data_IF_421532880342
#
_entry.id   IF_421532880342
#
_cell.length_a   1.000
_cell.length_b   1.000
_cell.length_c   1.000
_cell.angle_alpha   90.00
_cell.angle_beta   90.00
_cell.angle_gamma   90.00
#
_symmetry.space_group_name_H-M   'P 1'
#
loop_
_entity.id
_entity.type
_entity.pdbx_description
1 polymer ?
#
# COMPACT_ATOMS: atom_id res chain seq x y z
N UNK A 1 4.02 17.92 15.82
CA UNK A 1 4.91 17.51 15.12
C UNK A 1 4.13 16.30 14.02
N UNK A 2 3.94 16.36 12.92
CA UNK A 2 3.35 15.37 11.98
C UNK A 2 4.29 14.57 11.70
N UNK A 3 4.39 13.74 11.40
CA UNK A 3 5.17 12.36 11.40
C UNK A 3 5.05 11.68 10.02
N UNK A 4 6.12 12.15 8.92
CA UNK A 4 5.81 11.38 7.78
C UNK A 4 5.71 10.32 7.34
N UNK A 5 3.88 9.96 6.49
CA UNK A 5 3.67 9.04 6.21
C UNK A 5 4.19 8.00 5.05
N UNK A 6 4.52 6.44 5.52
CA UNK A 6 5.09 5.98 4.66
C UNK A 6 4.00 4.67 4.18
N UNK A 7 3.95 4.54 3.14
CA UNK A 7 2.73 2.95 2.71
C UNK A 7 3.61 1.71 2.26
N UNK A 8 3.14 0.39 3.02
CA UNK A 8 4.24 -0.71 3.14
C UNK A 8 3.09 -0.98 2.19
N UNK A 9 3.76 -1.54 1.50
CA UNK A 9 3.12 -2.63 0.37
C UNK A 9 3.81 -4.02 0.28
N UNK A 10 2.56 -5.11 0.51
CA UNK A 10 3.24 -6.27 0.36
C UNK A 10 2.13 -7.31 0.12
N UNK A 11 2.11 -8.67 -0.60
CA UNK A 11 1.21 -9.55 -0.43
C UNK A 11 1.10 -10.16 0.60
N UNK A 12 -0.04 -9.90 1.14
CA UNK A 12 -0.46 -10.18 2.56
C UNK A 12 -0.31 -11.71 3.00
N UNK A 13 -1.05 -12.59 1.89
CA UNK A 13 -0.19 -14.10 2.01
C UNK A 13 1.26 -14.97 2.16
N UNK A 14 1.67 -13.73 1.65
CA UNK A 14 3.45 -14.47 1.59
C UNK A 14 4.63 -13.33 2.97
N UNK A 15 4.03 -12.22 2.64
CA UNK A 15 4.93 -11.09 3.29
C UNK A 15 4.03 -10.31 4.53
N UNK A 16 3.02 -10.55 5.40
CA UNK A 16 2.22 -10.27 6.19
C UNK A 16 3.13 -9.95 7.55
N UNK A 17 4.49 -10.83 8.07
CA UNK A 17 4.91 -10.79 8.77
C UNK A 17 6.16 -9.99 8.29
N UNK A 18 6.79 -10.02 7.47
CA UNK A 18 7.80 -8.81 7.18
C UNK A 18 7.33 -7.48 7.49
N UNK A 19 6.09 -7.39 6.24
CA UNK A 19 5.34 -5.97 6.01
C UNK A 19 5.16 -5.66 7.84
N UNK A 20 4.80 -6.27 8.76
CA UNK A 20 4.88 -6.08 10.12
C UNK A 20 5.94 -5.55 10.66
N UNK A 21 6.71 -6.44 10.74
CA UNK A 21 8.66 -5.84 11.06
C UNK A 21 9.19 -4.56 10.80
N UNK A 22 8.79 -4.80 9.25
CA UNK A 22 8.94 -3.04 8.40
C UNK A 22 8.13 -2.04 8.99
N UNK A 23 7.05 -1.99 9.53
CA UNK A 23 5.95 -1.30 9.90
C UNK A 23 6.47 -0.84 11.38
N UNK A 24 7.12 -1.84 12.67
CA UNK A 24 7.67 -1.90 13.94
C UNK A 24 8.89 -1.29 13.69
N UNK A 25 9.57 -1.40 12.75
CA UNK A 25 11.21 -0.73 12.66
C UNK A 25 10.69 0.88 11.98
N UNK A 26 10.06 1.11 11.08
CA UNK A 26 9.74 2.86 10.68
C UNK A 26 8.89 3.38 11.55
N UNK A 27 8.36 2.95 12.35
CA UNK A 27 8.07 3.70 13.68
C UNK A 27 8.76 3.87 14.74
N UNK A 28 10.02 3.36 14.82
CA UNK A 28 10.95 3.40 15.74
C UNK A 28 11.69 4.31 15.38
N UNK A 29 12.31 4.91 14.07
CA UNK A 29 12.86 5.66 13.11
C UNK A 29 11.98 7.05 13.45
N UNK A 30 10.91 7.31 13.66
CA UNK A 30 9.60 7.98 13.77
C UNK A 30 8.78 8.79 12.29
N UNK A 31 8.41 7.16 11.87
CA UNK A 31 7.51 7.17 10.63
C UNK A 31 6.17 6.79 11.03
N UNK A 32 5.17 7.53 10.32
CA UNK A 32 3.92 6.68 10.69
C UNK A 32 3.82 5.87 9.46
N UNK A 33 3.76 4.45 9.56
CA UNK A 33 3.69 3.45 8.69
C UNK A 33 1.64 3.08 8.32
N UNK A 34 1.53 3.05 7.16
CA UNK A 34 0.23 2.84 6.34
C UNK A 34 0.42 1.37 5.95
N UNK A 35 -0.76 0.71 5.83
CA UNK A 35 -1.12 -0.48 4.77
C UNK A 35 -2.41 -1.09 4.82
N UNK A 36 -3.17 -1.87 3.78
CA UNK A 36 -4.46 -2.50 3.71
C UNK A 36 -4.91 -3.03 4.63
N UNK A 37 -3.61 -3.26 5.88
CA UNK A 37 -4.51 -3.96 7.12
C UNK A 37 -5.26 -2.87 7.90
N UNK A 38 -5.27 -1.37 7.56
CA UNK A 38 -5.65 -0.50 8.36
C UNK A 38 -6.80 -0.14 7.86
N UNK A 39 -7.73 -0.53 6.94
CA UNK A 39 -8.92 -0.53 5.87
C UNK A 39 -9.89 -0.75 6.92
N UNK A 40 -10.80 0.39 7.45
CA UNK A 40 -11.88 -0.03 8.12
C UNK A 40 -12.68 -0.60 7.94
N UNK A 41 -13.00 -2.09 8.52
CA UNK A 41 -14.02 -3.08 7.96
C UNK A 41 -15.15 -1.81 8.25
N UNK A 42 -16.15 -2.49 6.60
CA UNK A 42 -17.27 -2.41 6.41
C UNK A 42 -18.02 -0.28 6.44
N UNK A 43 -16.94 0.27 5.71
CA UNK A 43 -17.11 1.11 4.92
C UNK A 43 -15.43 1.86 4.06
N UNK A 44 -16.54 1.73 2.34
CA UNK A 44 -16.15 2.19 1.38
C UNK A 44 -15.64 1.04 0.64
N UNK A 45 -14.95 1.50 -0.76
CA UNK A 45 -14.31 1.14 -1.69
C UNK A 45 -13.16 1.03 -1.21
N UNK A 46 -11.91 -0.19 -1.05
CA UNK A 46 -10.69 -0.50 -1.33
C UNK A 46 -10.37 0.09 -1.88
N UNK A 47 -10.16 0.15 -3.34
CA UNK A 47 -9.36 0.65 -4.01
C UNK A 47 -9.82 2.44 -3.80
N UNK A 48 -10.62 3.00 -3.49
CA UNK A 48 -10.86 4.55 -3.46
C UNK A 48 -9.82 4.79 -2.37
N UNK A 49 -9.80 4.06 -1.23
CA UNK A 49 -9.32 3.90 0.40
C UNK A 49 -7.71 4.13 -0.17
N UNK A 50 -7.53 3.30 -0.69
CA UNK A 50 -5.91 3.39 -1.13
C UNK A 50 -5.23 4.25 -1.64
N UNK A 51 -5.94 4.62 -2.79
CA UNK A 51 -5.61 5.99 -3.91
C UNK A 51 -5.50 7.18 -2.21
N UNK A 52 -6.05 7.66 -1.92
CA UNK A 52 -5.84 8.23 -0.74
C UNK A 52 -4.95 8.36 0.14
N UNK A 53 -4.36 6.69 1.20
CA UNK A 53 -3.69 6.38 1.49
C UNK A 53 -2.53 7.07 0.98
N UNK A 54 -1.99 6.02 -0.58
CA UNK A 54 -1.17 6.76 -1.53
C UNK A 54 -0.58 8.45 -1.63
N UNK A 55 -1.97 9.40 -1.77
CA UNK A 55 -1.48 10.62 -1.96
C UNK A 55 -1.15 11.40 -0.60
N UNK A 56 -1.98 10.27 0.53
CA UNK A 56 -1.18 11.21 1.47
C UNK A 56 -0.01 10.48 2.07
N UNK A 57 0.74 9.81 1.80
CA UNK A 57 2.01 9.30 2.09
C UNK A 57 3.13 9.86 0.99
N UNK A 58 4.18 10.37 1.98
CA UNK A 58 5.81 11.01 1.54
C UNK A 58 6.28 9.85 0.71
N UNK A 59 6.32 8.52 0.95
CA UNK A 59 6.52 7.29 -0.15
C UNK A 59 5.87 6.11 0.13
N UNK A 60 6.38 4.82 -0.60
CA UNK A 60 6.14 3.75 -0.70
C UNK A 60 7.47 2.85 -0.29
N UNK A 61 7.28 1.87 0.10
CA UNK A 61 8.18 0.52 1.11
C UNK A 61 7.51 -0.45 0.04
N UNK A 62 7.71 -0.96 -0.87
CA UNK A 62 7.16 -2.07 -1.58
C UNK A 62 8.33 -3.60 -1.13
N UNK A 63 8.01 -4.70 -0.35
CA UNK A 63 8.20 -6.05 -0.20
C UNK A 63 7.71 -6.96 -1.74
N UNK A 64 8.92 -6.66 -2.19
CA UNK A 64 8.77 -7.85 -2.81
C UNK A 64 8.64 -9.61 -3.11
N UNK A 65 7.95 -10.16 -2.84
CA UNK A 65 7.64 -11.70 -2.82
C UNK A 65 7.49 -12.70 -4.44
N UNK A 66 6.81 -13.90 -4.40
CA UNK A 66 7.07 -14.77 -5.37
C UNK A 66 5.61 -14.57 -5.63
N UNK A 67 4.61 -14.15 -4.96
CA UNK A 67 3.55 -13.90 -4.85
C UNK A 67 2.76 -12.90 -5.87
N UNK A 68 1.78 -13.05 -6.43
CA UNK A 68 1.03 -12.18 -7.42
C UNK A 68 -0.17 -11.27 -6.60
N UNK A 69 -0.49 -11.92 -6.04
CA UNK A 69 -1.79 -10.85 -4.72
C UNK A 69 -2.81 -10.55 -5.03
N UNK A 70 -4.32 -10.37 -4.21
CA UNK A 70 -5.20 -10.27 -4.42
C UNK A 70 -5.97 -9.19 -5.45
N UNK A 71 -6.59 -9.69 -6.87
CA UNK A 71 -7.01 -9.08 -7.65
C UNK A 71 -8.34 -8.12 -7.05
N UNK A 72 -8.71 -6.46 -7.14
CA UNK A 72 -9.10 -6.03 -7.11
C UNK A 72 -11.03 -6.46 -8.14
N UNK A 73 -12.09 -6.99 -7.38
CA UNK A 73 -13.24 -7.05 -8.02
C UNK A 73 -13.38 -6.93 -9.75
N UNK A 74 -12.93 -5.72 -9.65
CA UNK A 74 -12.92 -4.93 -11.12
C UNK A 74 -11.65 -4.81 -11.96
N UNK A 75 -11.35 -4.82 -13.14
CA UNK A 75 -10.51 -4.23 -13.71
C UNK A 75 -10.41 -2.77 -13.66
N UNK A 76 -8.80 -2.70 -13.12
CA UNK A 76 -8.62 -0.90 -13.13
C UNK A 76 -8.35 -0.15 -14.03
N UNK A 77 -9.42 0.84 -14.48
CA UNK A 77 -9.58 1.55 -15.92
C UNK A 77 -8.31 1.88 -16.15
N UNK A 78 -7.33 2.53 -15.44
CA UNK A 78 -6.43 3.56 -15.83
C UNK A 78 -4.81 2.07 -15.72
N UNK A 79 -5.26 1.15 -15.34
CA UNK A 79 -4.07 0.02 -15.12
C UNK A 79 -3.75 -1.16 -15.82
N UNK A 80 -5.90 -1.89 -15.98
CA UNK A 80 -6.03 -2.94 -16.35
C UNK A 80 -6.12 -3.72 -15.21
N UNK A 81 -5.88 -5.14 -16.00
CA UNK A 81 -5.90 -6.21 -14.56
C UNK A 81 -4.30 -6.46 -13.69
N UNK A 82 -4.80 -5.94 -12.73
CA UNK A 82 -3.54 -6.10 -11.09
C UNK A 82 -4.00 -6.32 -9.80
N UNK A 83 -2.95 -6.93 -9.30
CA UNK A 83 -2.97 -7.07 -8.04
C UNK A 83 -3.38 -5.66 -7.10
N UNK A 84 -3.72 -5.60 -5.89
CA UNK A 84 -3.98 -4.25 -5.11
C UNK A 84 -2.33 -4.12 -5.28
N UNK A 85 -1.37 -4.90 -4.91
CA UNK A 85 -0.28 -4.47 -4.54
C UNK A 85 0.43 -4.36 -6.19
N UNK A 86 0.83 -4.60 -6.57
CA UNK A 86 0.84 -3.87 -8.14
C UNK A 86 0.40 -2.70 -8.18
N UNK A 87 -1.07 -2.23 -8.07
CA UNK A 87 -1.75 -1.11 -7.86
C UNK A 87 -0.85 0.13 -7.61
N UNK A 88 -0.40 -0.21 -5.86
CA UNK A 88 0.16 0.14 -4.95
C UNK A 88 1.25 1.12 -5.47
N UNK A 89 2.47 -0.14 -5.90
CA UNK A 89 3.29 0.42 -6.70
C UNK A 89 3.36 1.28 -7.86
N UNK A 90 2.42 0.86 -8.78
CA UNK A 90 2.47 1.67 -10.28
C UNK A 90 1.63 3.16 -9.97
N UNK A 91 0.80 3.21 -8.89
CA UNK A 91 0.40 4.77 -8.31
C UNK A 91 1.26 5.41 -7.96
N UNK A 92 2.09 5.01 -7.14
CA UNK A 92 3.02 5.74 -6.54
C UNK A 92 4.18 6.21 -7.89
N UNK A 93 4.10 5.18 -8.78
CA UNK A 93 5.59 5.27 -9.30
C UNK A 93 5.21 7.15 -9.83
N UNK A 94 3.79 6.36 -10.90
CA UNK A 94 3.49 7.65 -11.53
C UNK A 94 3.32 8.81 -11.33
N UNK A 95 3.08 9.09 -9.56
CA UNK A 95 2.80 10.49 -8.88
C UNK A 95 4.24 11.20 -9.02
N UNK A 96 4.98 10.25 -9.00
CA UNK A 96 6.68 10.87 -9.10
C UNK A 96 7.43 11.47 -10.49
N UNK A 97 6.44 11.76 -11.06
CA UNK A 97 6.58 12.44 -12.31
C UNK A 97 5.89 13.54 -12.77
N UNK A 98 4.80 13.54 -11.82
CA UNK A 98 3.95 14.92 -12.29
C UNK A 98 4.32 16.23 -10.95
#
# INVERSE_FOLDING_TARGET
>A
MNRPRLFLSAVSEELRTARKDVAATVRTLGFDPVSQDDFPTGQGELGQWLRRQLDSCEGVIQLVGRGYGAEPPTVDPAYGRLSYTQFELLYAHIDSYR
#
